data_IF_576749934146
#
_entry.id   IF_576749934146
#
_cell.length_a   1.000
_cell.length_b   1.000
_cell.length_c   1.000
_cell.angle_alpha   90.00
_cell.angle_beta   90.00
_cell.angle_gamma   90.00
#
_symmetry.space_group_name_H-M   'P 1'
#
loop_
_entity.id
_entity.type
_entity.pdbx_description
1 polymer ?
#
# COMPACT_ATOMS: atom_id res chain seq x y z
N UNK A 1 -10.01 -47.68 21.75
CA UNK A 1 -11.30 -47.09 20.69
C UNK A 1 -10.83 -45.53 20.59
N UNK A 2 -10.98 -44.85 19.42
CA UNK A 2 -10.98 -43.19 19.10
C UNK A 2 -9.72 -42.84 18.83
N UNK A 3 -9.36 -43.42 17.38
CA UNK A 3 -8.83 -42.61 16.23
C UNK A 3 -9.24 -41.39 16.04
N UNK A 4 -8.32 -40.07 16.57
CA UNK A 4 -8.38 -38.59 15.39
C UNK A 4 -8.44 -39.00 14.33
N UNK A 5 -9.13 -38.73 13.83
CA UNK A 5 -9.29 -37.97 12.00
C UNK A 5 -8.75 -37.21 11.98
N UNK A 6 -7.92 -36.95 11.68
CA UNK A 6 -6.81 -35.80 11.26
C UNK A 6 -7.52 -35.44 9.93
N UNK A 7 -8.17 -34.21 10.13
CA UNK A 7 -8.78 -33.37 8.79
C UNK A 7 -7.78 -32.84 8.11
N UNK A 8 -7.39 -33.43 7.45
CA UNK A 8 -6.57 -32.96 5.96
C UNK A 8 -7.43 -31.66 5.19
N UNK A 9 -6.96 -30.64 5.45
CA UNK A 9 -7.62 -29.52 4.65
C UNK A 9 -7.97 -29.65 3.33
N UNK A 10 -9.08 -29.48 2.85
CA UNK A 10 -9.43 -29.78 1.69
C UNK A 10 -9.06 -29.21 0.74
N UNK A 11 -8.93 -29.89 -0.74
CA UNK A 11 -8.19 -29.02 -1.59
C UNK A 11 -8.90 -27.73 -2.41
N UNK A 12 -8.36 -26.65 -2.16
CA UNK A 12 -8.60 -25.04 -3.00
C UNK A 12 -9.36 -25.77 -4.12
N UNK A 13 -10.27 -24.71 -4.34
CA UNK A 13 -11.28 -25.03 -6.30
C UNK A 13 -9.85 -25.12 -6.89
N UNK A 14 -9.82 -25.81 -8.11
CA UNK A 14 -8.91 -25.62 -9.36
C UNK A 14 -9.58 -24.40 -10.21
N UNK A 15 -8.62 -23.60 -10.20
CA UNK A 15 -8.97 -22.21 -10.89
C UNK A 15 -9.18 -21.18 -10.62
N UNK A 16 -8.70 -20.27 -8.97
CA UNK A 16 -9.17 -19.50 -8.91
C UNK A 16 -8.63 -18.42 -10.12
N UNK A 17 -9.20 -17.27 -10.22
CA UNK A 17 -9.30 -15.65 -11.28
C UNK A 17 -7.73 -15.12 -10.80
N UNK A 18 -7.05 -14.94 -11.69
CA UNK A 18 -5.73 -14.28 -11.33
C UNK A 18 -6.30 -12.60 -11.12
N UNK A 19 -4.87 -12.13 -10.04
CA UNK A 19 -5.15 -10.36 -9.87
C UNK A 19 -3.82 -10.28 -9.82
N UNK A 20 -3.50 -9.27 -10.62
CA UNK A 20 -1.78 -8.06 -10.19
C UNK A 20 -1.71 -7.13 -8.54
N UNK A 21 -0.92 -7.76 -8.02
CA UNK A 21 -1.72 -6.88 -6.49
C UNK A 21 0.23 -5.92 -6.91
N UNK A 22 -0.40 -4.26 -6.98
CA UNK A 22 0.86 -3.69 -6.24
C UNK A 22 1.41 -3.97 -4.46
N UNK A 23 2.48 -4.42 -4.36
CA UNK A 23 2.51 -4.57 -3.36
C UNK A 23 4.28 -3.88 -2.95
N UNK A 24 4.10 -2.84 -2.52
CA UNK A 24 5.31 -1.97 -2.16
C UNK A 24 5.64 -2.81 -0.51
N UNK A 25 5.35 -3.57 0.18
CA UNK A 25 5.91 -3.28 1.35
C UNK A 25 5.25 -2.89 2.69
N UNK A 26 4.42 -1.87 2.09
CA UNK A 26 3.87 -1.33 3.12
C UNK A 26 2.85 -1.78 3.94
N UNK A 27 2.00 -1.34 4.74
CA UNK A 27 0.87 -1.41 5.08
C UNK A 27 -0.47 -1.47 4.46
N UNK A 28 -0.39 -0.53 3.59
CA UNK A 28 -1.65 -0.33 2.37
C UNK A 28 -1.68 -1.70 1.57
N UNK A 29 -0.52 -1.43 0.67
CA UNK A 29 0.19 -2.86 -0.21
C UNK A 29 -0.32 -3.91 0.15
N UNK A 30 0.13 -4.47 1.65
CA UNK A 30 -0.01 -5.36 2.35
C UNK A 30 -1.51 -5.81 2.13
N UNK A 31 -2.21 -4.75 2.86
CA UNK A 31 -3.79 -5.20 3.79
C UNK A 31 -4.52 -5.30 1.70
N UNK A 32 -4.06 -4.36 0.96
CA UNK A 32 -4.78 -4.64 -0.63
C UNK A 32 -4.16 -6.22 -1.00
N UNK A 33 -3.62 -6.53 -1.07
CA UNK A 33 -3.05 -7.98 -1.37
C UNK A 33 -3.69 -8.66 -0.53
N UNK A 34 -3.72 -8.78 0.63
CA UNK A 34 -4.32 -9.77 1.65
C UNK A 34 -6.12 -9.38 1.51
N UNK A 35 -7.01 -8.46 1.04
CA UNK A 35 -7.91 -8.50 0.35
C UNK A 35 -8.02 -9.48 -1.11
N UNK A 36 -7.21 -9.05 -1.81
CA UNK A 36 -7.28 -9.70 -2.93
C UNK A 36 -7.58 -11.24 -2.96
N UNK A 37 -6.67 -11.70 -1.80
CA UNK A 37 -7.09 -13.15 -1.59
C UNK A 37 -8.22 -13.33 -0.92
N UNK A 38 -8.82 -12.89 -0.09
CA UNK A 38 -10.24 -12.50 1.09
C UNK A 38 -11.44 -12.83 -0.30
N UNK A 39 -11.29 -12.44 -1.36
CA UNK A 39 -11.91 -11.75 -2.67
C UNK A 39 -11.87 -12.99 -3.46
N UNK A 40 -11.13 -13.95 -3.10
CA UNK A 40 -10.87 -14.94 -3.92
C UNK A 40 -10.57 -15.36 -5.03
N UNK A 41 -9.36 -14.00 -5.45
CA UNK A 41 -8.01 -14.34 -6.38
C UNK A 41 -6.75 -15.31 -6.31
N UNK A 42 -6.13 -15.76 -6.66
CA UNK A 42 -4.75 -15.86 -7.02
C UNK A 42 -4.08 -14.55 -7.36
N UNK A 43 -3.69 -14.16 -6.02
CA UNK A 43 -1.90 -12.84 -6.59
C UNK A 43 -0.99 -13.40 -7.24
N UNK A 44 -0.71 -12.30 -8.15
CA UNK A 44 0.60 -12.25 -8.70
C UNK A 44 1.40 -10.46 -8.07
N UNK A 45 1.99 -10.64 -7.12
CA UNK A 45 2.55 -9.13 -6.81
C UNK A 45 3.58 -9.14 -7.87
N UNK A 46 3.57 -7.51 -7.85
CA UNK A 46 4.53 -6.47 -8.41
C UNK A 46 5.01 -5.53 -7.73
N UNK A 47 6.35 -5.27 -7.43
CA UNK A 47 6.92 -4.11 -6.41
C UNK A 47 7.65 -3.47 -7.87
N UNK A 48 7.78 -2.33 -7.57
CA UNK A 48 9.20 -1.65 -8.63
C UNK A 48 9.83 -0.81 -7.46
N UNK A 49 11.03 -1.26 -7.85
CA UNK A 49 11.87 -0.13 -7.80
C UNK A 49 12.39 0.57 -8.85
N UNK A 50 11.64 2.40 -7.60
CA UNK A 50 11.58 3.78 -8.86
C UNK A 50 12.87 4.38 -8.25
N UNK A 51 14.04 3.79 -7.65
CA UNK A 51 15.02 4.46 -7.45
C UNK A 51 15.10 5.34 -5.89
N UNK A 52 13.95 5.41 -5.05
CA UNK A 52 13.90 5.47 -4.19
C UNK A 52 15.06 5.23 -3.34
N UNK A 53 14.97 6.05 -1.99
CA UNK A 53 16.56 6.19 -1.23
C UNK A 53 17.02 4.96 -0.62
N UNK A 54 16.21 4.02 -0.59
CA UNK A 54 16.30 2.35 0.15
C UNK A 54 15.33 1.39 -0.44
N UNK A 55 16.30 0.03 -0.04
CA UNK A 55 14.97 -1.05 -0.62
C UNK A 55 14.48 -1.63 0.58
N UNK A 56 14.38 -1.16 1.52
CA UNK A 56 13.62 -1.81 3.00
C UNK A 56 12.23 -2.00 2.76
N UNK A 57 11.44 -1.61 1.78
CA UNK A 57 10.04 -1.70 1.81
C UNK A 57 10.30 -2.94 0.33
N UNK A 58 11.23 -2.89 -0.30
CA UNK A 58 11.02 -4.53 -1.16
C UNK A 58 11.31 -5.61 -0.36
N UNK A 59 12.42 -5.54 0.92
CA UNK A 59 13.23 -6.49 1.30
C UNK A 59 11.27 -6.80 2.47
N UNK A 60 10.91 -5.64 2.38
CA UNK A 60 9.06 -6.09 3.48
C UNK A 60 8.11 -6.71 2.40
N UNK A 61 8.26 -6.44 1.10
CA UNK A 61 7.41 -6.84 0.36
C UNK A 61 7.55 -8.05 -0.11
N UNK A 62 8.98 -9.10 -0.10
CA UNK A 62 9.29 -10.48 -0.45
C UNK A 62 9.09 -10.77 0.84
N UNK A 63 9.04 -10.47 2.37
CA UNK A 63 8.53 -11.34 3.75
C UNK A 63 6.64 -11.38 2.90
N UNK A 64 6.27 -10.04 3.08
CA UNK A 64 4.82 -10.37 3.05
C UNK A 64 4.02 -10.99 1.96
N UNK A 65 4.84 -11.16 0.69
CA UNK A 65 4.18 -11.92 -0.22
C UNK A 65 4.49 -13.53 0.11
N UNK A 66 5.75 -14.03 1.32
CA UNK A 66 5.64 -15.22 1.54
C UNK A 66 4.88 -15.61 2.57
N UNK A 67 4.28 -14.75 3.81
CA UNK A 67 3.40 -14.61 4.03
C UNK A 67 1.90 -15.01 3.72
N UNK A 68 1.87 -14.08 2.99
CA UNK A 68 0.49 -14.35 2.27
C UNK A 68 0.30 -15.52 1.48
N UNK A 69 1.58 -16.41 1.38
CA UNK A 69 1.25 -17.45 0.41
C UNK A 69 1.75 -17.33 -1.14
N UNK A 70 1.39 -15.72 -1.86
CA UNK A 70 1.88 -15.32 -3.01
C UNK A 70 3.11 -15.99 -3.89
N UNK A 71 2.35 -16.93 -4.86
CA UNK A 71 3.80 -17.45 -5.55
C UNK A 71 4.89 -16.98 -6.30
N UNK A 72 4.10 -15.94 -7.34
CA UNK A 72 4.55 -15.36 -8.25
C UNK A 72 4.60 -13.91 -7.79
N UNK A 73 6.08 -13.18 -7.58
CA UNK A 73 6.69 -11.75 -7.16
C UNK A 73 7.44 -11.18 -8.18
N UNK A 74 7.48 -10.31 -9.22
CA UNK A 74 7.60 -9.16 -10.00
C UNK A 74 8.72 -8.40 -9.15
N UNK A 75 9.58 -7.98 -9.33
CA UNK A 75 10.33 -7.07 -9.23
C UNK A 75 10.92 -6.10 -10.58
N UNK A 76 10.16 -4.94 -10.25
CA UNK A 76 10.88 -4.21 -12.11
C UNK A 76 11.23 -2.90 -11.71
N UNK A 77 12.46 -2.68 -11.93
CA UNK A 77 13.33 -1.27 -11.76
C UNK A 77 12.71 -0.44 -13.11
N UNK A 78 12.44 0.76 -12.57
CA UNK A 78 12.00 2.13 -12.90
C UNK A 78 12.74 3.58 -13.07
N UNK A 79 13.65 3.86 -13.16
CA UNK A 79 14.42 4.75 -13.08
C UNK A 79 13.45 6.15 -12.97
N UNK A 80 12.73 6.36 -11.87
CA UNK A 80 11.84 8.07 -11.87
C UNK A 80 13.22 9.18 -11.36
N UNK A 81 13.47 8.76 -10.40
CA UNK A 81 14.95 9.45 -10.45
C UNK A 81 15.46 10.18 -11.07
N UNK A 82 15.38 9.89 -12.33
CA UNK A 82 16.21 10.63 -13.39
C UNK A 82 15.36 12.26 -13.84
N UNK A 83 14.20 12.41 -13.09
CA UNK A 83 13.49 13.97 -13.77
C UNK A 83 13.67 14.73 -12.54
N UNK A 84 13.95 13.91 -11.20
CA UNK A 84 13.70 14.47 -10.04
C UNK A 84 12.62 15.10 -9.85
N UNK A 85 12.46 16.10 -8.59
CA UNK A 85 11.44 16.31 -8.25
C UNK A 85 10.40 15.82 -6.82
N UNK A 86 11.46 15.23 -6.18
CA UNK A 86 10.79 14.79 -5.05
C UNK A 86 11.76 14.01 -4.21
N UNK A 87 11.49 14.33 -2.88
CA UNK A 87 12.33 14.41 -1.81
C UNK A 87 12.54 12.31 -1.64
N UNK A 88 11.46 11.45 -1.64
CA UNK A 88 11.84 10.18 -1.96
C UNK A 88 13.07 9.92 -2.75
N UNK A 89 13.01 10.98 -4.29
CA UNK A 89 13.86 9.97 -4.96
C UNK A 89 15.21 11.03 -5.10
N UNK A 90 15.35 12.25 -4.49
CA UNK A 90 16.24 13.11 -4.55
C UNK A 90 17.16 12.96 -3.15
N UNK A 91 18.47 12.34 -2.75
CA UNK A 91 19.06 12.36 -1.31
C UNK A 91 19.25 13.47 -0.75
N UNK A 92 19.44 14.85 -1.65
CA UNK A 92 20.36 15.73 -1.06
C UNK A 92 19.00 17.12 -0.27
N UNK A 93 17.78 16.71 -0.48
CA UNK A 93 16.15 16.84 -0.37
C UNK A 93 16.31 16.57 1.63
N UNK A 94 15.47 17.37 2.16
CA UNK A 94 15.18 16.86 3.07
C UNK A 94 13.72 16.22 3.15
N UNK A 95 14.02 14.98 3.73
CA UNK A 95 12.05 14.46 4.09
C UNK A 95 11.27 15.39 4.90
N UNK A 96 9.92 15.17 4.91
CA UNK A 96 9.19 16.93 5.33
C UNK A 96 9.09 15.40 7.13
N UNK A 97 9.18 15.97 7.85
CA UNK A 97 8.37 16.16 9.64
C UNK A 97 7.77 16.94 9.97
N UNK A 98 7.19 18.06 9.11
CA UNK A 98 6.18 19.25 10.03
C UNK A 98 5.00 18.35 10.23
N UNK A 99 4.83 17.28 9.38
CA UNK A 99 3.03 16.89 9.03
C UNK A 99 2.41 17.05 7.52
N UNK A 100 1.66 16.63 7.20
CA UNK A 100 0.92 16.55 6.10
C UNK A 100 -0.34 18.08 6.17
N UNK A 101 0.66 18.96 5.43
CA UNK A 101 -0.56 20.47 4.92
C UNK A 101 -1.53 20.05 4.39
N UNK A 102 -2.62 20.67 4.18
CA UNK A 102 -3.90 20.98 3.39
C UNK A 102 -3.44 21.46 1.87
N UNK A 103 -3.96 21.22 1.16
CA UNK A 103 -4.18 22.01 -0.21
C UNK A 103 -2.59 22.03 -1.13
N UNK A 104 -1.58 21.49 -0.44
CA UNK A 104 -0.14 21.60 -1.06
C UNK A 104 -0.13 19.71 -1.57
N UNK A 105 0.89 20.18 -2.82
CA UNK A 105 1.02 18.97 -2.96
C UNK A 105 3.19 18.75 -2.49
N UNK A 106 2.57 17.61 -1.11
CA UNK A 106 4.35 17.31 -0.64
C UNK A 106 5.52 17.20 -1.37
N UNK A 107 6.74 17.40 -0.95
CA UNK A 107 7.61 17.20 -1.57
C UNK A 107 8.41 15.42 -1.96
N UNK A 108 7.45 14.62 -1.04
CA UNK A 108 7.34 13.39 -1.36
C UNK A 108 6.41 13.00 -2.54
N UNK A 109 6.22 13.63 -2.91
CA UNK A 109 5.00 13.26 -4.14
C UNK A 109 6.09 12.99 -5.49
N UNK A 110 6.07 11.82 -5.90
CA UNK A 110 7.12 11.47 -7.09
C UNK A 110 6.11 11.87 -8.29
N UNK A 111 6.81 12.49 -9.66
CA UNK A 111 5.84 12.86 -10.57
C UNK A 111 5.35 11.76 -11.46
N UNK A 112 3.95 11.34 -11.25
CA UNK A 112 3.31 10.41 -12.14
C UNK A 112 3.71 8.88 -12.06
N UNK A 113 3.88 9.16 -10.86
CA UNK A 113 4.85 7.78 -10.17
C UNK A 113 3.36 6.79 -10.06
N UNK A 114 2.13 6.94 -9.60
CA UNK A 114 1.39 5.50 -9.77
C UNK A 114 0.84 5.55 -11.21
N UNK A 115 1.09 6.29 -12.43
CA UNK A 115 0.70 6.17 -13.39
C UNK A 115 1.59 5.57 -14.64
N UNK A 116 3.01 5.50 -13.79
CA UNK A 116 3.30 4.36 -13.99
C UNK A 116 3.28 3.09 -14.07
N UNK A 117 3.20 2.79 -12.68
CA UNK A 117 2.67 1.77 -11.70
C UNK A 117 1.75 0.66 -12.06
N UNK A 118 0.74 1.72 -12.76
CA UNK A 118 -0.70 0.99 -13.15
C UNK A 118 -0.72 0.35 -14.33
N UNK A 119 0.09 1.55 -15.44
CA UNK A 119 0.60 1.08 -16.31
C UNK A 119 1.39 -0.51 -16.98
N UNK A 120 2.48 -0.51 -15.59
CA UNK A 120 3.11 -1.41 -15.79
C UNK A 120 2.33 -3.02 -15.20
N UNK A 121 1.22 -2.51 -14.28
CA UNK A 121 0.72 -3.54 -13.48
C UNK A 121 -0.43 -3.75 -15.14
N UNK A 122 -1.05 -3.42 -15.98
CA UNK A 122 -1.98 -3.76 -17.03
C UNK A 122 -1.16 -4.37 -18.21
N UNK A 123 0.16 -4.04 -17.97
CA UNK A 123 0.66 -5.06 -19.05
C UNK A 123 1.25 -6.53 -18.09
N UNK A 124 1.38 -6.57 -17.31
CA UNK A 124 1.66 -7.48 -16.74
C UNK A 124 0.07 -8.45 -16.45
N UNK A 125 -0.77 -7.65 -16.23
CA UNK A 125 -1.63 -8.24 -16.12
C UNK A 125 -2.43 -9.27 -17.40
N UNK A 126 -2.34 -8.15 -18.57
CA UNK A 126 -2.51 -8.91 -20.10
C UNK A 126 -1.43 -10.03 -20.29
N UNK A 127 -0.55 -9.73 -19.78
CA UNK A 127 0.61 -11.14 -19.89
C UNK A 127 0.35 -12.58 -19.25
N UNK A 128 -0.43 -12.36 -17.92
CA UNK A 128 -0.60 -13.15 -17.15
C UNK A 128 -2.20 -13.76 -16.93
N UNK A 129 -2.94 -12.80 -17.72
CA UNK A 129 -4.60 -13.39 -17.57
C UNK A 129 -5.22 -12.61 -16.49
N UNK A 130 -4.41 -11.97 -15.88
CA UNK A 130 -5.49 -11.60 -14.60
C UNK A 130 -6.18 -10.62 -15.22
N UNK A 131 -7.62 -10.82 -14.69
CA UNK A 131 -8.84 -10.04 -14.30
C UNK A 131 -8.97 -8.93 -13.53
N UNK A 132 -8.54 -8.77 -12.37
CA UNK A 132 -8.10 -7.74 -11.82
C UNK A 132 -6.59 -7.00 -11.42
N UNK A 133 -6.52 -5.76 -11.14
CA UNK A 133 -5.59 -5.15 -10.36
C UNK A 133 -5.74 -4.88 -8.92
N UNK A 134 -5.00 -4.92 -7.98
CA UNK A 134 -5.22 -4.53 -6.55
C UNK A 134 -4.16 -3.19 -6.76
N UNK A 135 -5.06 -2.39 -5.98
CA UNK A 135 -4.32 -0.68 -5.41
C UNK A 135 -4.02 -0.63 -3.91
N UNK A 136 -3.38 -0.27 -3.43
CA UNK A 136 -3.32 -0.12 -2.25
C UNK A 136 -2.99 1.48 -1.63
N UNK A 137 -3.67 2.32 -2.94
CA UNK A 137 -4.29 3.09 -2.91
C UNK A 137 -4.86 4.43 -2.22
N UNK A 138 -5.01 5.32 -1.29
CA UNK A 138 -5.37 5.48 0.11
C UNK A 138 -5.52 7.48 -0.31
N UNK A 139 -6.73 8.20 -0.55
CA UNK A 139 -7.06 9.49 -0.90
C UNK A 139 -7.05 10.41 0.35
N UNK A 140 -7.53 9.44 1.20
CA UNK A 140 -7.66 10.23 2.78
C UNK A 140 -6.96 10.96 3.38
N UNK A 141 -6.17 9.84 3.23
CA UNK A 141 -4.43 10.80 3.94
C UNK A 141 -3.11 11.38 3.28
N UNK A 142 -3.76 11.40 2.10
CA UNK A 142 -3.07 12.18 1.20
C UNK A 142 -3.86 13.05 -0.15
N UNK A 143 -4.64 13.35 0.62
CA UNK A 143 -5.53 14.46 0.44
C UNK A 143 -4.69 15.22 -0.92
N UNK A 144 -3.40 15.52 -1.03
CA UNK A 144 -2.56 16.47 -1.78
C UNK A 144 -2.17 15.52 -2.82
N UNK A 145 -2.47 14.13 -2.96
CA UNK A 145 -1.54 13.73 -4.27
C UNK A 145 -3.26 13.68 -5.26
N UNK A 146 -2.64 14.03 -6.36
CA UNK A 146 -4.25 13.64 -7.87
C UNK A 146 -3.96 12.58 -8.13
N UNK A 147 -2.81 11.75 -8.01
CA UNK A 147 -2.88 10.35 -8.55
C UNK A 147 -3.17 9.43 -7.86
N UNK A 148 -4.33 9.88 -6.72
CA UNK A 148 -4.89 8.41 -5.99
C UNK A 148 -6.07 8.92 -5.84
N UNK A 149 -7.17 9.47 -6.56
CA UNK A 149 -8.12 9.95 -6.76
C UNK A 149 -9.30 8.87 -7.44
N UNK A 150 -10.97 9.29 -7.25
CA UNK A 150 -11.67 8.36 -8.15
C UNK A 150 -11.79 8.92 -9.51
N UNK A 151 -11.70 9.72 -9.53
CA UNK A 151 -11.65 10.18 -11.61
C UNK A 151 -10.48 9.90 -11.94
N UNK A 152 -9.48 9.78 -11.25
CA UNK A 152 -7.97 9.04 -11.26
C UNK A 152 -7.96 7.83 -12.02
N UNK A 153 -8.71 7.14 -11.05
CA UNK A 153 -8.78 5.75 -11.19
C UNK A 153 -9.80 5.62 -12.00
N UNK A 154 -11.10 5.82 -12.56
CA UNK A 154 -11.66 5.91 -13.59
C UNK A 154 -11.26 5.97 -14.96
N UNK A 155 -10.54 6.99 -15.12
CA UNK A 155 -9.50 7.37 -16.64
C UNK A 155 -8.47 6.14 -16.39
N UNK A 156 -8.00 5.37 -15.76
CA UNK A 156 -7.08 4.12 -15.51
C UNK A 156 -8.07 2.98 -16.36
N UNK A 157 -9.18 3.01 -15.66
CA UNK A 157 -10.02 1.99 -16.21
C UNK A 157 -10.43 1.85 -17.68
N UNK A 158 -10.82 3.32 -17.69
CA UNK A 158 -11.28 3.41 -19.48
C UNK A 158 -9.51 3.47 -20.00
N UNK A 159 -8.67 3.67 -20.16
CA UNK A 159 -7.74 3.24 -20.42
C UNK A 159 -7.59 1.73 -20.63
N UNK A 160 -7.56 0.84 -19.77
CA UNK A 160 -7.37 -0.45 -19.55
C UNK A 160 -8.33 -1.37 -20.59
N UNK A 161 -9.53 -0.75 -20.53
CA UNK A 161 -10.73 -1.27 -21.76
C UNK A 161 -10.15 -1.15 -23.44
N UNK A 162 -9.11 -0.02 -23.67
CA UNK A 162 -8.63 0.04 -24.99
C UNK A 162 -7.41 0.06 -24.90
N UNK A 163 -6.41 -0.47 -24.53
CA UNK A 163 -5.19 -0.15 -24.44
C UNK A 163 -4.75 -1.96 -24.28
N UNK A 164 -5.21 -3.30 -24.45
CA UNK A 164 -5.25 -4.41 -24.78
C UNK A 164 -6.02 -5.33 -25.50
N UNK A 165 -6.00 -6.21 -25.93
CA UNK A 165 -6.56 -7.02 -26.92
C UNK A 165 -7.40 -7.26 -26.13
N UNK A 166 -6.91 -8.11 -24.82
CA UNK A 166 -8.34 -8.02 -23.59
C UNK A 166 -9.07 -7.28 -23.28
N UNK A 167 -9.06 -6.38 -23.54
CA UNK A 167 -9.66 -5.24 -23.29
C UNK A 167 -9.95 -4.69 -24.41
N UNK A 168 -9.85 -4.80 -25.61
CA UNK A 168 -11.20 -4.54 -26.70
C UNK A 168 -11.99 -5.54 -26.94
N UNK A 169 -11.73 -6.62 -26.50
CA UNK A 169 -12.29 -7.94 -26.54
C UNK A 169 -13.72 -8.03 -25.44
N UNK A 170 -13.64 -6.92 -24.52
CA UNK A 170 -14.80 -6.71 -23.31
C UNK A 170 -14.17 -6.93 -22.00
N UNK A 171 -12.95 -7.54 -22.02
CA UNK A 171 -12.48 -8.65 -20.60
C UNK A 171 -11.09 -7.92 -19.67
N UNK A 172 -11.36 -6.33 -20.39
CA UNK A 172 -10.33 -5.96 -19.93
C UNK A 172 -10.04 -6.02 -17.77
N UNK A 173 -9.19 -6.38 -17.31
CA UNK A 173 -8.81 -6.44 -16.14
C UNK A 173 -9.15 -5.18 -15.25
N UNK A 174 -10.40 -5.12 -14.10
CA UNK A 174 -10.82 -4.58 -12.98
C UNK A 174 -9.45 -3.72 -12.12
N UNK A 175 -9.62 -2.71 -11.95
CA UNK A 175 -8.92 -1.78 -11.28
C UNK A 175 -9.68 -1.65 -9.85
N UNK A 176 -9.09 -2.42 -8.59
CA UNK A 176 -10.06 -2.12 -7.57
C UNK A 176 -8.54 -1.47 -6.68
N UNK A 177 -9.30 -0.60 -6.02
CA UNK A 177 -8.74 0.23 -4.84
C UNK A 177 -9.25 -0.16 -3.67
N UNK A 178 -9.18 -1.19 -2.95
CA UNK A 178 -10.08 -1.44 -1.67
C UNK A 178 -9.96 -0.53 -0.23
N UNK A 179 -9.37 0.32 -0.34
CA UNK A 179 -8.47 1.17 0.77
C UNK A 179 -8.73 2.69 0.37
N UNK A 180 -9.23 3.06 -0.83
CA UNK A 180 -8.90 4.63 -1.03
C UNK A 180 -10.14 5.58 -0.65
N UNK A 181 -10.68 5.18 0.28
CA UNK A 181 -11.88 6.13 0.96
C UNK A 181 -11.66 5.64 2.85
N UNK A 182 -11.00 4.94 3.39
CA UNK A 182 -10.91 4.08 4.54
C UNK A 182 -10.14 5.39 5.00
N UNK A 183 -10.60 5.69 6.48
CA UNK A 183 -8.85 6.17 7.28
C UNK A 183 -7.99 5.12 7.86
N UNK A 184 -7.03 5.52 7.95
CA UNK A 184 -5.50 5.18 8.34
C UNK A 184 -6.15 3.99 9.27
N UNK A 185 -6.67 4.22 10.56
CA UNK A 185 -7.37 3.53 11.83
C UNK A 185 -8.09 1.95 11.08
N UNK A 186 -8.76 2.55 9.87
CA UNK A 186 -9.41 1.30 9.72
C UNK A 186 -8.87 0.49 8.37
N UNK A 187 -7.60 0.85 7.77
CA UNK A 187 -6.95 0.14 7.54
C UNK A 187 -5.88 -0.78 8.28
N UNK A 188 -5.62 -0.55 8.88
CA UNK A 188 -5.50 -0.95 10.23
C UNK A 188 -6.11 -2.48 10.85
N UNK A 189 -7.13 -1.93 11.35
CA UNK A 189 -8.11 -2.94 11.48
C UNK A 189 -8.46 -4.03 10.56
N UNK A 190 -8.52 -3.57 9.10
CA UNK A 190 -8.99 -4.59 8.13
C UNK A 190 -7.36 -5.19 7.42
N UNK A 191 -6.14 -4.95 7.92
CA UNK A 191 -5.58 -5.87 8.06
C UNK A 191 -4.91 -6.37 9.24
N UNK A 192 -5.50 -6.14 10.19
CA UNK A 192 -5.52 -7.10 11.36
C UNK A 192 -6.45 -8.63 11.41
N UNK A 193 -7.99 -8.24 10.69
CA UNK A 193 -8.47 -8.93 10.71
C UNK A 193 -8.74 -9.90 9.38
N UNK A 194 -7.47 -9.39 8.03
CA UNK A 194 -7.39 -10.14 7.20
C UNK A 194 -5.83 -10.55 7.18
N UNK A 195 -5.08 -10.61 8.75
CA UNK A 195 -4.19 -11.69 9.04
C UNK A 195 -2.97 -10.81 8.55
N UNK A 196 -2.73 -9.71 8.13
CA UNK A 196 -1.62 -9.01 7.17
C UNK A 196 0.01 -9.03 8.56
N UNK A 197 0.94 -9.31 8.24
CA UNK A 197 1.90 -9.37 9.16
C UNK A 197 2.28 -7.90 9.66
N UNK A 198 1.61 -6.94 10.31
CA UNK A 198 1.72 -5.78 10.00
C UNK A 198 2.88 -5.04 10.80
N UNK A 199 3.63 -6.13 11.78
CA UNK A 199 5.20 -5.75 12.20
C UNK A 199 6.52 -6.25 11.37
N UNK A 200 5.89 -6.36 10.01
CA UNK A 200 6.90 -7.02 8.81
C UNK A 200 6.84 -6.06 7.57
N UNK A 201 6.03 -4.77 8.06
CA UNK A 201 5.62 -3.85 7.31
C UNK A 201 6.74 -2.80 7.43
N UNK A 202 6.64 -2.27 5.90
CA UNK A 202 7.77 -1.01 6.43
C UNK A 202 6.76 0.25 5.40
N UNK A 203 6.74 1.62 6.08
CA UNK A 203 6.89 2.43 6.13
C UNK A 203 6.95 3.29 5.77
N UNK A 204 8.48 3.49 6.60
CA UNK A 204 9.51 4.52 7.25
C UNK A 204 10.23 5.01 5.52
N UNK A 205 10.04 6.42 5.55
CA UNK A 205 11.15 6.50 4.50
C UNK A 205 12.25 7.19 4.92
N UNK A 206 12.67 6.92 6.03
CA UNK A 206 14.64 7.21 6.36
C UNK A 206 15.43 6.13 6.32
N UNK A 207 14.63 4.65 6.08
CA UNK A 207 15.59 3.46 5.70
C UNK A 207 16.53 3.37 6.58
N UNK A 208 16.25 3.66 8.06
CA UNK A 208 17.45 2.57 9.00
C UNK A 208 17.45 1.16 9.36
N UNK A 209 18.09 0.85 10.17
CA UNK A 209 17.66 -0.31 10.91
C UNK A 209 16.12 -0.71 11.27
N UNK A 210 15.12 0.56 11.70
CA UNK A 210 14.20 0.46 12.46
C UNK A 210 13.73 1.86 11.95
N UNK A 211 11.89 1.50 11.69
CA UNK A 211 11.52 3.07 11.56
C UNK A 211 11.60 4.24 12.40
N UNK A 212 11.84 5.29 11.71
CA UNK A 212 12.64 6.33 12.42
C UNK A 212 11.64 7.10 14.14
N UNK A 213 10.43 6.86 13.55
CA UNK A 213 9.32 7.55 14.02
C UNK A 213 8.85 8.97 13.93
N UNK A 214 9.60 9.81 13.45
CA UNK A 214 9.63 10.89 13.13
C UNK A 214 9.05 10.93 12.18
N UNK A 215 9.46 10.54 10.87
CA UNK A 215 9.25 11.06 9.61
C UNK A 215 7.35 10.96 9.34
N UNK A 216 6.74 11.66 8.47
CA UNK A 216 5.19 12.01 8.06
C UNK A 216 4.70 10.53 8.37
N UNK A 217 5.35 9.28 7.70
CA UNK A 217 4.89 8.27 7.31
C UNK A 217 4.64 7.45 8.35
N UNK A 218 5.73 7.31 9.39
CA UNK A 218 5.31 6.71 10.79
C UNK A 218 4.74 7.54 11.80
N UNK A 219 4.42 8.85 11.77
CA UNK A 219 3.98 9.57 12.20
C UNK A 219 2.03 8.82 12.15
N UNK A 220 1.97 8.73 10.63
CA UNK A 220 0.06 8.53 10.28
C UNK A 220 0.44 7.15 10.94
N UNK A 221 1.34 6.19 10.50
CA UNK A 221 1.21 4.71 11.03
C UNK A 221 0.85 4.43 12.09
N UNK A 222 1.94 5.01 13.23
CA UNK A 222 2.09 4.96 14.46
C UNK A 222 0.68 5.22 15.40
N UNK A 223 0.31 6.51 15.12
CA UNK A 223 -0.68 7.10 15.33
C UNK A 223 -2.20 6.30 15.38
N UNK A 224 -2.10 5.60 13.45
CA UNK A 224 -3.51 4.60 13.39
C UNK A 224 -2.91 3.51 14.14
N UNK A 225 -2.05 3.25 14.51
CA UNK A 225 -1.85 1.64 15.37
C UNK A 225 -2.07 2.11 16.39
N UNK A 226 -1.88 3.08 17.40
CA UNK A 226 -2.11 3.31 18.39
C UNK A 226 -3.87 3.15 18.54
N UNK A 227 -3.89 4.15 17.80
CA UNK A 227 -6.07 4.30 17.75
C UNK A 227 -6.90 3.18 17.52
N UNK A 228 -6.19 2.29 16.97
CA UNK A 228 -6.63 0.93 16.49
C UNK A 228 -6.14 0.05 17.42
N UNK A 229 -5.49 0.37 18.70
CA UNK A 229 -5.67 -0.53 20.36
C UNK A 229 -3.97 -1.51 19.63
N UNK A 230 -3.33 -1.54 19.19
CA UNK A 230 -2.11 -2.01 18.79
C UNK A 230 -0.48 -1.21 19.09
N UNK A 231 -0.46 -0.56 20.47
CA UNK A 231 0.69 0.52 20.85
C UNK A 231 1.54 -0.47 20.50
N UNK A 232 1.84 -1.54 20.76
CA UNK A 232 3.22 -2.58 20.53
C UNK A 232 3.53 -2.34 19.36
N UNK A 233 3.13 -2.13 18.16
CA UNK A 233 3.58 -2.61 17.10
C UNK A 233 3.48 -0.82 16.45
N UNK A 234 3.94 0.40 17.40
CA UNK A 234 3.98 1.20 17.26
C UNK A 234 6.04 1.80 17.12
N UNK A 235 6.46 2.40 16.11
CA UNK A 235 8.13 2.61 15.92
C UNK A 235 8.36 3.08 17.65
N UNK A 236 10.22 2.29 18.10
CA UNK A 236 10.48 2.45 19.14
C UNK A 236 11.05 3.99 19.69
N UNK A 237 11.55 4.81 18.12
CA UNK A 237 12.20 6.07 18.51
C UNK A 237 11.27 6.84 17.93
N UNK A 238 11.41 8.16 18.59
CA UNK A 238 10.65 9.44 17.92
C UNK A 238 9.52 9.92 18.61
N UNK A 239 8.78 9.72 19.94
CA UNK A 239 8.23 9.78 20.74
C UNK A 239 7.81 9.73 22.08
N UNK A 240 7.60 10.42 23.08
CA UNK A 240 7.17 9.83 24.19
C UNK A 240 5.32 9.54 23.91
N UNK A 241 4.97 8.50 24.60
CA UNK A 241 3.96 7.74 23.90
C UNK A 241 2.80 8.58 25.30
N UNK A 242 2.87 9.84 25.75
CA UNK A 242 2.08 10.22 26.45
C UNK A 242 1.59 11.81 26.06
N UNK A 243 1.86 12.03 24.70
CA UNK A 243 1.09 13.46 24.01
C UNK A 243 0.17 12.95 22.72
N UNK A 244 -0.20 11.70 22.70
CA UNK A 244 -1.51 11.13 21.60
C UNK A 244 -2.62 11.63 22.04
N UNK A 245 -2.91 12.77 22.21
CA UNK A 245 -4.40 13.49 22.31
C UNK A 245 -5.19 12.78 21.36
N UNK A 246 -6.33 11.77 21.41
CA UNK A 246 -7.84 12.04 20.71
C UNK A 246 -7.93 13.08 20.35
N UNK A 247 -8.20 13.12 18.42
CA UNK A 247 -8.69 13.99 17.52
C UNK A 247 -9.66 15.00 18.39
N UNK A 248 -10.18 14.52 19.30
CA UNK A 248 -11.33 15.34 19.64
C UNK A 248 -11.21 16.62 21.42
N UNK A 249 -10.08 16.84 20.91
CA UNK A 249 -9.32 17.66 22.55
C UNK A 249 -8.30 18.94 21.52
N UNK A 250 -8.89 19.66 20.51
CA UNK A 250 -8.19 20.51 20.53
C UNK A 250 -9.11 21.96 20.95
N UNK A 251 -8.64 22.29 21.48
CA UNK A 251 -9.14 23.66 22.59
C UNK A 251 -10.59 24.51 21.29
N UNK A 252 -11.45 24.54 21.58
CA UNK A 252 -11.88 25.79 21.22
C UNK A 252 -11.65 26.74 22.19
N UNK A 253 -10.72 28.24 21.64
CA UNK A 253 -10.36 29.31 22.48
C UNK A 253 -12.08 30.00 22.92
N UNK A 254 -12.14 29.50 23.79
CA UNK A 254 -13.64 30.36 24.16
C UNK A 254 -13.16 31.75 24.36
N UNK A 255 -13.84 32.41 23.61
CA UNK A 255 -13.36 33.93 23.08
C UNK A 255 -14.61 34.47 23.93
N UNK A 256 -14.05 34.99 25.10
CA UNK A 256 -14.95 35.89 25.55
C UNK A 256 -14.08 37.54 25.60
#
# INVERSE_FOLDING_TARGET
MGGEQSQTPEPKPQNCPKAVVLLSGGLDSATAAAQAIADGYQPIALSLDYGQRHNRELQAAQVIARHLGIQQHYTIAVNLAQWGGSSLTDPRQTLPQDGVQDNQIPSTYVPGRNTVFIALALALAEAQGAVAIYLGINAVDYSGYPDCRPPYLEAFQALAQVSSKVGLEGHAPQLVAPLVLDSKVDIVRRALALGVPIAETWSCYGGGEEPCGTCDSCRIRDRALWDAGQPQLVSNQGRPLGQMVPLGELDHPSVS
#
